data_IF_291934597772
#
_entry.id   IF_291934597772
#
_cell.length_a   1.000
_cell.length_b   1.000
_cell.length_c   1.000
_cell.angle_alpha   90.00
_cell.angle_beta   90.00
_cell.angle_gamma   90.00
#
_symmetry.space_group_name_H-M   'P 1'
#
loop_
_entity.id
_entity.type
_entity.pdbx_description
1 polymer ?
#
# COMPACT_ATOMS: atom_id res chain seq x y z
N UNK A 1 1.93 15.89 3.02
CA UNK A 1 3.03 17.21 2.73
C UNK A 1 3.63 17.36 3.27
N UNK A 2 5.11 17.33 3.05
CA UNK A 2 6.24 17.63 4.01
C UNK A 2 6.85 18.83 3.40
N UNK A 3 6.72 20.21 4.67
CA UNK A 3 7.02 21.26 4.39
C UNK A 3 8.73 21.50 4.91
N UNK A 4 9.62 21.34 3.46
CA UNK A 4 11.78 21.60 3.98
C UNK A 4 11.63 23.24 3.70
N UNK A 5 13.36 23.11 4.34
CA UNK A 5 14.09 24.55 3.98
C UNK A 5 15.31 23.90 3.14
N UNK A 6 15.75 24.26 2.00
CA UNK A 6 17.01 24.27 1.56
C UNK A 6 18.37 25.29 1.36
N UNK A 7 19.22 24.56 1.62
CA UNK A 7 20.44 25.14 1.88
C UNK A 7 20.71 27.04 1.79
N UNK A 8 19.93 27.41 0.52
CA UNK A 8 19.66 28.86 -0.31
C UNK A 8 18.33 29.81 0.70
N UNK A 9 18.09 28.94 1.79
CA UNK A 9 16.60 29.22 2.88
C UNK A 9 15.45 29.51 1.82
N UNK A 10 15.34 28.59 0.54
CA UNK A 10 13.90 28.30 -0.34
C UNK A 10 13.60 27.19 0.12
N UNK A 11 11.72 27.42 0.61
CA UNK A 11 10.70 26.67 0.95
C UNK A 11 10.39 25.78 -0.06
N UNK A 12 10.42 24.57 0.15
CA UNK A 12 9.36 23.61 -0.01
C UNK A 12 8.51 22.68 0.05
N UNK A 13 7.56 22.42 -0.46
CA UNK A 13 6.53 21.67 -0.35
C UNK A 13 6.53 20.30 -1.06
N UNK A 14 6.96 19.31 -0.16
CA UNK A 14 7.44 17.63 -0.72
C UNK A 14 6.23 16.95 -0.72
N UNK A 15 6.21 15.96 -1.43
CA UNK A 15 5.43 14.75 -1.17
C UNK A 15 5.88 13.81 -0.66
N UNK A 16 5.35 12.99 0.23
CA UNK A 16 5.21 11.87 0.96
C UNK A 16 6.03 10.42 -0.07
N UNK A 17 6.67 9.41 0.15
CA UNK A 17 7.01 8.61 -0.49
C UNK A 17 6.01 7.20 0.81
N UNK A 18 5.56 6.48 -0.07
CA UNK A 18 4.73 5.41 0.72
C UNK A 18 5.44 3.64 -0.14
N UNK A 19 4.77 2.72 0.75
CA UNK A 19 5.15 1.52 -0.44
C UNK A 19 3.92 0.79 0.29
N UNK A 20 3.45 -0.23 -0.80
CA UNK A 20 1.97 -0.81 -0.45
C UNK A 20 2.15 -2.45 -1.01
N UNK A 21 1.63 -3.79 -0.61
CA UNK A 21 2.03 -4.39 -1.21
C UNK A 21 0.72 -5.15 -1.60
N UNK A 22 0.56 -5.53 -2.76
CA UNK A 22 -0.38 -6.56 -3.06
C UNK A 22 -0.17 -8.02 -2.90
N UNK A 23 -0.06 -8.68 -1.93
CA UNK A 23 0.06 -10.35 -1.40
C UNK A 23 -0.52 -11.25 -1.82
N UNK A 24 -0.06 -12.03 -2.57
CA UNK A 24 -0.86 -12.52 -2.90
C UNK A 24 -0.47 -14.41 -3.24
N UNK A 25 -1.71 -15.14 -2.60
CA UNK A 25 -1.41 -16.76 -2.84
C UNK A 25 -2.79 -17.34 -2.64
N UNK A 26 -2.30 -18.43 -3.52
CA UNK A 26 -3.61 -19.01 -4.36
C UNK A 26 -4.89 -18.68 -4.71
N UNK A 27 -4.58 -17.30 -5.79
CA UNK A 27 -5.24 -16.55 -6.14
C UNK A 27 -6.40 -15.69 -5.25
N UNK A 28 -5.87 -15.65 -3.87
CA UNK A 28 -5.98 -15.09 -3.19
C UNK A 28 -5.65 -13.76 -2.84
N UNK A 29 -5.83 -12.51 -2.36
CA UNK A 29 -5.26 -11.32 -1.98
C UNK A 29 -5.26 -10.98 -0.60
N UNK A 30 -3.96 -10.44 0.39
CA UNK A 30 -4.44 -9.97 1.62
C UNK A 30 -4.75 -8.83 1.91
N UNK A 31 -5.78 -8.38 2.48
CA UNK A 31 -6.38 -7.18 2.98
C UNK A 31 -6.37 -6.77 4.36
N UNK A 32 -5.93 -5.94 4.60
CA UNK A 32 -5.97 -5.35 5.79
C UNK A 32 -7.54 -4.52 6.51
N UNK A 33 -8.00 -4.76 7.74
CA UNK A 33 -9.11 -3.63 7.66
C UNK A 33 -7.95 -2.41 8.41
N UNK A 34 -8.45 -1.35 8.00
CA UNK A 34 -7.53 -0.19 8.54
C UNK A 34 -8.02 0.14 9.96
N UNK A 35 -7.90 0.38 11.10
CA UNK A 35 -7.60 0.37 12.98
C UNK A 35 -7.68 1.50 13.37
N UNK A 36 -6.50 1.68 14.18
CA UNK A 36 -6.27 3.11 15.17
C UNK A 36 -4.98 3.19 14.99
N UNK A 37 -4.46 4.46 15.25
CA UNK A 37 -3.15 4.67 16.22
C UNK A 37 -3.36 5.48 17.51
N UNK A 38 -2.72 4.93 18.51
CA UNK A 38 -2.83 5.15 19.84
C UNK A 38 -4.62 5.47 20.31
N UNK A 39 -5.42 4.36 19.73
CA UNK A 39 -6.72 4.38 20.31
C UNK A 39 -7.73 5.67 19.21
N UNK A 40 -6.99 6.45 18.59
CA UNK A 40 -7.38 7.07 17.46
C UNK A 40 -7.55 6.41 16.31
N UNK A 41 -8.97 6.47 15.56
CA UNK A 41 -9.26 6.28 13.98
C UNK A 41 -8.25 6.93 13.31
N UNK A 42 -7.37 5.82 12.00
CA UNK A 42 -6.59 6.78 11.04
C UNK A 42 -7.23 6.89 9.99
N UNK A 43 -6.77 7.46 8.86
CA UNK A 43 -7.69 7.86 7.66
C UNK A 43 -8.52 6.95 7.12
N UNK A 44 -9.27 6.83 6.67
CA UNK A 44 -10.19 5.71 6.12
C UNK A 44 -10.65 4.12 7.19
N UNK A 45 -10.50 4.55 8.05
CA UNK A 45 -10.55 3.26 9.57
C UNK A 45 -12.06 2.46 9.23
N UNK A 46 -11.52 1.52 9.26
CA UNK A 46 -13.08 0.45 9.09
C UNK A 46 -12.98 -0.27 7.92
N UNK A 47 -12.28 0.52 6.79
CA UNK A 47 -11.94 -0.11 5.35
C UNK A 47 -11.16 -1.04 4.83
N UNK A 48 -10.84 -1.80 4.06
CA UNK A 48 -9.72 -2.72 3.70
C UNK A 48 -8.49 -1.90 2.76
N UNK A 49 -7.52 -2.37 3.26
CA UNK A 49 -6.68 -1.95 2.09
C UNK A 49 -5.47 -2.41 1.87
N UNK A 50 -4.56 -2.55 1.21
CA UNK A 50 -3.11 -2.91 0.98
C UNK A 50 -2.30 -2.31 2.21
N UNK A 51 -1.30 -3.45 2.26
CA UNK A 51 -0.64 -3.38 3.43
C UNK A 51 0.40 -2.54 3.07
N UNK A 52 1.00 -1.91 4.02
CA UNK A 52 2.01 -0.92 4.00
C UNK A 52 1.91 0.68 4.48
N UNK A 53 3.04 1.70 4.15
CA UNK A 53 3.04 2.72 5.00
C UNK A 53 4.31 3.37 4.41
N UNK A 54 4.41 4.37 5.14
CA UNK A 54 5.68 5.46 4.90
C UNK A 54 7.22 4.79 4.45
N UNK A 55 7.85 4.77 3.42
CA UNK A 55 8.89 5.30 3.68
C UNK A 55 10.14 5.89 4.03
N UNK A 56 10.60 4.99 4.78
CA UNK A 56 11.55 5.83 6.31
C UNK A 56 12.71 6.03 5.41
N UNK A 57 13.65 7.16 6.71
CA UNK A 57 15.01 7.22 5.33
C UNK A 57 16.28 6.76 5.64
N UNK A 58 15.93 6.06 6.64
CA UNK A 58 17.02 5.29 6.87
C UNK A 58 17.06 3.61 6.61
N UNK A 59 16.25 3.03 5.60
CA UNK A 59 15.75 1.85 4.49
C UNK A 59 15.79 2.36 3.13
N UNK A 60 15.85 1.17 2.40
CA UNK A 60 15.49 1.62 1.00
C UNK A 60 13.95 0.77 0.80
N UNK A 61 13.71 0.83 -0.96
CA UNK A 61 11.98 0.30 -0.63
C UNK A 61 12.01 -0.93 -0.18
N UNK A 62 12.58 -1.95 -0.80
CA UNK A 62 12.27 -3.46 -0.21
C UNK A 62 12.34 -3.56 1.26
N UNK A 63 13.24 -3.14 2.36
CA UNK A 63 13.27 -3.14 3.72
C UNK A 63 11.81 -2.05 4.04
N UNK A 64 11.14 -1.08 3.86
CA UNK A 64 10.09 -0.46 4.28
C UNK A 64 9.37 -1.68 4.15
N UNK A 65 8.82 -1.91 2.83
CA UNK A 65 8.19 -3.17 2.43
C UNK A 65 7.81 -4.04 3.05
N UNK A 66 8.43 -4.85 3.56
CA UNK A 66 9.09 -6.15 4.30
C UNK A 66 8.93 -5.87 5.92
N UNK A 67 9.21 -4.64 6.23
CA UNK A 67 8.87 -3.71 7.88
C UNK A 67 7.29 -3.82 7.82
N UNK A 68 6.65 -2.95 7.21
CA UNK A 68 5.17 -2.30 7.05
C UNK A 68 4.49 -3.74 7.18
N UNK A 69 4.94 -4.49 5.94
CA UNK A 69 4.07 -5.58 5.71
C UNK A 69 4.22 -6.90 7.12
N UNK A 70 5.38 -6.79 8.01
CA UNK A 70 5.50 -7.36 8.86
C UNK A 70 5.02 -7.06 10.27
N UNK A 71 4.93 -5.30 10.49
CA UNK A 71 4.25 -5.03 11.80
C UNK A 71 2.56 -5.27 11.44
N UNK A 72 2.28 -5.19 10.03
CA UNK A 72 0.72 -4.63 10.06
C UNK A 72 -0.33 -6.57 9.58
N UNK A 73 0.91 -7.17 9.99
CA UNK A 73 -0.05 -8.38 9.49
C UNK A 73 0.65 -9.55 9.81
N UNK A 74 2.03 -9.51 10.65
CA UNK A 74 2.96 -10.83 11.01
C UNK A 74 3.33 -11.52 9.62
N UNK A 75 3.52 -11.12 8.66
CA UNK A 75 3.71 -11.94 6.94
C UNK A 75 4.97 -11.88 6.74
N UNK A 76 5.98 -12.80 6.28
CA UNK A 76 7.01 -12.31 5.66
C UNK A 76 6.86 -12.67 4.05
N UNK A 77 6.89 -12.24 3.69
CA UNK A 77 6.80 -11.56 2.07
C UNK A 77 7.90 -12.13 1.11
N UNK A 78 7.76 -12.60 0.12
CA UNK A 78 9.21 -12.84 -1.05
C UNK A 78 8.32 -12.43 -2.46
N UNK A 79 9.54 -12.88 -3.63
CA UNK A 79 9.04 -12.78 -5.08
C UNK A 79 8.45 -10.91 -5.38
N UNK A 80 9.23 -10.20 -4.46
CA UNK A 80 8.59 -8.69 -4.34
C UNK A 80 8.95 -7.99 -5.90
N UNK A 81 8.10 -7.38 -6.53
CA UNK A 81 8.15 -6.86 -7.87
C UNK A 81 7.13 -5.80 -8.20
N UNK A 82 7.97 -4.49 -8.38
CA UNK A 82 7.58 -3.12 -8.18
C UNK A 82 6.10 -3.33 -9.75
N UNK A 83 5.20 -3.26 -9.08
CA UNK A 83 4.24 -3.19 -10.10
C UNK A 83 3.55 -1.95 -10.82
N UNK A 84 3.30 -0.41 -9.68
CA UNK A 84 2.93 0.95 -9.83
C UNK A 84 3.51 1.29 -9.33
N UNK A 85 3.63 2.77 -9.62
CA UNK A 85 4.23 4.32 -9.29
C UNK A 85 3.26 4.76 -9.57
N UNK A 86 2.52 5.06 -8.50
CA UNK A 86 1.16 5.91 -8.14
C UNK A 86 1.56 7.60 -7.87
N UNK A 87 1.88 8.33 -8.44
CA UNK A 87 1.99 9.59 -8.77
C UNK A 87 0.77 10.86 -9.12
N UNK A 88 -0.23 10.45 -8.94
CA UNK A 88 -1.05 11.53 -9.22
C UNK A 88 -0.97 12.25 -8.09
N UNK A 89 -1.14 13.05 -8.76
CA UNK A 89 -1.70 14.89 -7.67
C UNK A 89 -3.37 15.10 -6.87
N UNK A 90 -3.94 14.36 -7.56
CA UNK A 90 -5.01 14.05 -7.03
C UNK A 90 -5.83 12.85 -6.67
N UNK A 91 -5.22 12.48 -5.79
CA UNK A 91 -5.42 11.10 -5.32
C UNK A 91 -6.65 11.01 -4.11
N UNK A 92 -7.61 10.59 -4.09
CA UNK A 92 -8.81 10.39 -3.41
C UNK A 92 -8.40 10.21 -1.65
N UNK A 93 -8.88 11.43 -0.65
CA UNK A 93 -8.95 11.46 0.64
C UNK A 93 -7.75 11.31 0.94
N UNK A 94 -6.50 11.81 0.22
CA UNK A 94 -5.40 11.62 0.41
C UNK A 94 -4.83 13.18 0.30
N UNK A 95 -4.29 14.12 1.37
CA UNK A 95 -4.18 15.39 1.40
C UNK A 95 -2.74 15.30 1.38
N UNK A 96 -2.01 14.46 1.88
CA UNK A 96 -0.50 14.55 1.56
C UNK A 96 -0.19 14.18 0.35
N UNK A 97 -0.97 13.70 -0.67
CA UNK A 97 -0.40 13.58 -2.21
C UNK A 97 1.00 12.38 -2.48
N UNK A 98 0.29 11.52 -1.74
CA UNK A 98 1.97 10.65 -1.32
C UNK A 98 2.20 10.25 -2.84
N UNK A 99 3.78 9.57 -3.04
CA UNK A 99 4.18 8.69 -4.38
C UNK A 99 4.31 7.69 -3.50
N UNK A 100 3.16 6.35 -4.38
CA UNK A 100 3.12 5.25 -4.20
C UNK A 100 3.82 4.40 -5.04
N UNK A 101 4.50 3.69 -4.00
CA UNK A 101 5.33 2.56 -4.72
C UNK A 101 4.37 0.84 -4.20
N UNK A 102 3.74 0.85 -5.40
CA UNK A 102 2.92 -0.48 -5.24
C UNK A 102 3.66 -1.76 -5.84
N UNK A 103 3.56 -2.68 -4.85
CA UNK A 103 4.43 -4.01 -5.13
C UNK A 103 3.80 -5.45 -5.10
N UNK A 104 3.97 -6.02 -6.32
CA UNK A 104 3.16 -7.70 -5.92
C UNK A 104 4.02 -8.33 -5.02
N UNK A 105 3.68 -8.96 -4.00
CA UNK A 105 4.58 -10.00 -3.71
C UNK A 105 3.92 -11.31 -3.10
N UNK A 106 4.44 -12.44 -3.11
CA UNK A 106 3.81 -13.66 -2.50
C UNK A 106 4.44 -13.83 -0.85
N UNK A 107 2.87 -14.40 -0.58
CA UNK A 107 3.23 -13.83 1.50
C UNK A 107 3.96 -15.60 1.56
N UNK A 108 4.61 -15.91 2.06
CA UNK A 108 5.81 -16.87 2.52
C UNK A 108 5.14 -17.68 3.60
N UNK A 109 5.13 -17.08 5.48
CA UNK A 109 4.75 -17.96 6.36
C UNK A 109 4.29 -16.67 7.07
N UNK A 110 3.17 -16.71 8.22
CA UNK A 110 3.14 -15.52 8.79
C UNK A 110 3.93 -16.11 10.76
N UNK A 111 4.50 -14.77 10.52
CA UNK A 111 5.45 -15.34 12.18
C UNK A 111 4.98 -14.44 13.58
N UNK A 112 4.19 -13.42 12.79
CA UNK A 112 3.51 -12.42 14.23
C UNK A 112 2.21 -11.88 13.77
N UNK A 113 2.03 -11.24 14.71
CA UNK A 113 0.67 -10.93 14.53
C UNK A 113 0.83 -8.71 14.03
N UNK A 114 -1.02 -8.99 13.91
CA UNK A 114 -0.62 -6.91 13.30
C UNK A 114 -0.84 -6.17 14.30
N UNK A 115 -0.54 -5.24 14.20
CA UNK A 115 -0.38 -4.10 15.28
C UNK A 115 -1.87 -3.15 15.26
N UNK A 116 -1.53 -2.43 15.92
CA UNK A 116 -3.25 -1.63 15.85
C UNK A 116 -3.65 -0.78 14.74
N UNK A 117 -2.67 -0.41 13.96
CA UNK A 117 -3.16 -0.15 12.47
C UNK A 117 -3.95 -1.35 11.40
N UNK A 118 -4.09 -2.15 12.13
CA UNK A 118 -4.62 -3.30 11.10
C UNK A 118 -5.84 -4.48 12.26
N UNK A 119 -7.24 -3.57 12.20
CA UNK A 119 -7.51 -4.81 13.45
C UNK A 119 -8.44 -5.76 12.28
N UNK A 120 -8.11 -6.12 11.75
CA UNK A 120 -8.57 -7.59 11.14
C UNK A 120 -8.06 -7.54 9.60
N UNK A 121 -7.30 -8.85 9.07
CA UNK A 121 -6.94 -9.43 8.17
C UNK A 121 -7.55 -11.09 7.15
N UNK A 122 -7.67 -10.48 6.41
CA UNK A 122 -8.67 -11.20 5.15
C UNK A 122 -8.05 -11.96 4.19
N UNK A 123 -8.12 -13.13 3.46
CA UNK A 123 -7.50 -13.11 2.23
C UNK A 123 -8.46 -13.45 1.58
N UNK A 124 -9.20 -12.38 0.13
CA UNK A 124 -9.97 -12.43 -0.55
C UNK A 124 -9.87 -12.88 -2.07
N UNK A 125 -10.62 -13.78 -2.19
CA UNK A 125 -10.88 -14.01 -3.73
C UNK A 125 -10.73 -13.12 -4.66
N UNK A 126 -9.88 -13.34 -5.99
CA UNK A 126 -9.42 -11.87 -6.72
C UNK A 126 -10.83 -11.75 -7.38
N UNK A 127 -11.55 -12.71 -7.51
CA UNK A 127 -12.69 -12.37 -8.39
C UNK A 127 -13.69 -12.40 -7.86
N UNK A 128 -13.70 -11.96 -6.24
CA UNK A 128 -14.62 -11.66 -4.87
C UNK A 128 -13.97 -10.65 -4.03
N UNK A 129 -13.63 -8.97 -4.68
CA UNK A 129 -13.28 -8.72 -3.95
C UNK A 129 -14.15 -7.88 -2.77
N UNK A 130 -13.58 -7.01 -1.67
CA UNK A 130 -14.64 -5.96 -1.12
C UNK A 130 -15.45 -5.00 -2.22
N UNK A 131 -16.48 -4.60 -1.65
CA UNK A 131 -17.52 -3.51 -2.63
C UNK A 131 -16.08 -2.83 -2.26
N UNK A 132 -16.41 -1.41 -3.59
CA UNK A 132 -15.49 -0.38 -3.66
C UNK A 132 -15.21 0.66 -2.84
N UNK A 133 -16.78 0.90 -2.31
CA UNK A 133 -17.08 1.83 -0.94
C UNK A 133 -16.32 1.46 0.38
N UNK A 134 -16.08 -0.19 0.47
CA UNK A 134 -15.16 -0.10 1.84
C UNK A 134 -13.82 -0.49 1.49
N UNK A 135 -13.34 -0.21 0.32
CA UNK A 135 -12.27 -0.14 0.25
C UNK A 135 -11.32 1.26 -0.03
N UNK A 136 -10.05 1.15 0.68
CA UNK A 136 -9.61 2.58 1.43
C UNK A 136 -8.92 3.06 0.11
N UNK A 137 -8.64 4.47 0.24
CA UNK A 137 -8.09 5.20 -1.33
C UNK A 137 -8.45 4.97 -2.24
N UNK A 138 -7.46 4.94 -3.27
CA UNK A 138 -7.49 4.29 -4.76
C UNK A 138 -6.91 2.96 -5.05
N UNK A 139 -6.81 2.38 -3.25
CA UNK A 139 -6.21 0.86 -3.38
C UNK A 139 -7.21 -0.29 -4.04
N UNK A 140 -8.52 0.69 -4.42
CA UNK A 140 -9.50 -0.77 -5.58
C UNK A 140 -8.94 -0.12 -6.82
N UNK A 141 -8.28 0.75 -7.53
CA UNK A 141 -7.72 0.57 -8.84
C UNK A 141 -6.79 -0.04 -9.01
N UNK A 142 -5.67 -0.26 -7.97
CA UNK A 142 -4.31 -1.02 -7.92
C UNK A 142 -4.80 -2.54 -8.05
N UNK A 143 -5.97 -3.40 -7.12
CA UNK A 143 -6.44 -4.39 -7.61
C UNK A 143 -7.29 -4.90 -8.86
N UNK A 144 -7.88 -3.87 -9.29
CA UNK A 144 -8.50 -4.22 -10.87
C UNK A 144 -7.39 -3.64 -11.57
N UNK A 145 -6.27 -2.85 -11.65
CA UNK A 145 -4.95 -3.02 -12.16
C UNK A 145 -4.72 -4.52 -12.28
N UNK A 146 -4.23 -5.16 -11.11
CA UNK A 146 -3.60 -6.54 -11.52
C UNK A 146 -4.30 -7.51 -12.14
N UNK A 147 -5.43 -7.53 -11.58
CA UNK A 147 -6.92 -8.55 -12.32
C UNK A 147 -6.71 -8.17 -13.74
N UNK A 148 -6.20 -7.26 -14.44
CA UNK A 148 -6.15 -6.65 -15.73
C UNK A 148 -5.10 -7.05 -16.34
N UNK A 149 -4.01 -6.72 -15.04
CA UNK A 149 -2.62 -7.67 -15.80
C UNK A 149 -2.36 -8.75 -15.97
N UNK A 150 -3.25 -9.78 -15.02
CA UNK A 150 -3.24 -11.13 -14.88
C UNK A 150 -3.93 -11.69 -16.73
N UNK A 151 -4.50 -11.02 -17.23
CA UNK A 151 -5.12 -11.33 -18.24
C UNK A 151 -4.40 -11.18 -20.03
N UNK A 152 -3.97 -9.49 -19.48
CA UNK A 152 -2.94 -9.22 -20.32
C UNK A 152 -1.40 -8.70 -20.44
N UNK A 153 -0.93 -9.28 -19.44
CA UNK A 153 0.75 -8.88 -18.87
C UNK A 153 1.40 -8.24 -19.88
N UNK A 154 0.78 -7.28 -19.11
CA UNK A 154 1.65 -5.39 -20.05
C UNK A 154 2.75 -5.33 -19.27
N UNK A 155 3.47 -4.75 -19.79
CA UNK A 155 4.75 -3.90 -19.49
C UNK A 155 4.82 -2.98 -18.22
N UNK A 156 5.86 -3.56 -17.09
CA UNK A 156 5.95 -2.87 -15.65
C UNK A 156 7.06 -2.43 -15.43
N UNK A 157 7.84 -1.40 -14.60
CA UNK A 157 6.26 -0.69 -13.72
C UNK A 157 5.17 0.21 -14.54
N UNK A 158 4.38 0.02 -14.12
CA UNK A 158 3.46 1.07 -14.43
C UNK A 158 3.19 2.58 -13.87
N UNK A 159 3.32 3.67 -14.79
CA UNK A 159 3.75 4.94 -14.52
C UNK A 159 2.10 6.24 -14.45
N UNK A 160 2.04 6.90 -13.17
CA UNK A 160 1.03 7.77 -13.76
C UNK A 160 -0.46 7.16 -13.21
N UNK A 161 -1.33 7.80 -13.92
CA UNK A 161 -2.59 7.41 -14.07
C UNK A 161 -3.48 6.57 -14.58
N UNK A 162 -4.27 5.81 -14.25
CA UNK A 162 -4.87 4.64 -15.68
C UNK A 162 -5.95 5.81 -16.35
#
# INVERSE_FOLDING_TARGET
MITCFFENNGKGLLRHVTVNAMIIKDHKILLGKRGTVKGKPITESGKWGLLGGFFGRDENLIQALKREVMEESGWEITNLKLFRINDSPNRPKEDRQNVDMIFTAEALQQTGSSDEEVTHLEWFDLDKLPPPELIAFDHGENLELYKKYQKENFPLPMLGVI
#
